data_IF_495339073591
#
_entry.id   IF_495339073591
#
_cell.length_a   1.000
_cell.length_b   1.000
_cell.length_c   1.000
_cell.angle_alpha   90.00
_cell.angle_beta   90.00
_cell.angle_gamma   90.00
#
_symmetry.space_group_name_H-M   'P 1'
#
loop_
_entity.id
_entity.type
_entity.pdbx_description
1 polymer ?
#
# COMPACT_ATOMS: atom_id res chain seq x y z
N UNK A 1 -5.41 -1.00 -5.29
CA UNK A 1 -4.87 -2.46 -3.82
C UNK A 1 -5.32 -3.20 -3.71
N UNK A 2 -4.91 -4.27 -3.48
CA UNK A 2 -5.69 -5.92 -3.54
C UNK A 2 -5.38 -6.54 -1.98
N UNK A 3 -5.91 -7.00 -1.53
CA UNK A 3 -5.80 -8.39 -0.11
C UNK A 3 -5.38 -9.64 -0.69
N UNK A 4 -4.18 -10.15 -0.23
CA UNK A 4 -4.16 -11.13 -0.73
C UNK A 4 -4.20 -12.28 0.23
N UNK A 5 -4.03 -13.38 -0.28
CA UNK A 5 -4.49 -14.73 1.35
C UNK A 5 -2.92 -15.08 2.03
N UNK A 6 -2.38 -14.39 1.43
CA UNK A 6 -0.96 -14.39 2.63
C UNK A 6 -0.93 -13.13 3.66
N UNK A 7 -1.63 -12.51 3.92
CA UNK A 7 -1.69 -11.43 5.13
C UNK A 7 -1.24 -10.24 4.56
N UNK A 8 -1.15 -9.80 3.27
CA UNK A 8 -0.33 -8.43 2.56
C UNK A 8 -1.44 -7.61 2.00
N UNK A 9 -0.97 -6.22 1.43
CA UNK A 9 -1.75 -6.12 0.89
C UNK A 9 -1.05 -5.68 -0.79
N UNK A 10 -1.37 -5.75 -1.67
CA UNK A 10 -0.15 -5.27 -3.38
C UNK A 10 -1.03 -4.05 -3.06
N UNK A 11 -0.34 -3.42 -3.45
CA UNK A 11 -0.27 -2.07 -3.42
C UNK A 11 0.61 -1.74 -4.82
N UNK A 12 -0.54 -1.15 -5.95
CA UNK A 12 0.34 -0.52 -6.92
C UNK A 12 0.46 0.93 -7.33
N UNK A 13 0.81 1.85 -7.48
CA UNK A 13 1.22 3.23 -7.21
C UNK A 13 2.39 3.68 -8.05
N UNK A 14 2.87 4.81 -8.33
CA UNK A 14 3.66 5.44 -9.35
C UNK A 14 4.80 4.85 -8.38
N UNK A 15 6.14 4.56 -9.52
CA UNK A 15 6.93 4.48 -9.70
C UNK A 15 8.12 5.57 -9.07
N UNK A 16 9.09 5.47 -8.04
CA UNK A 16 9.79 6.71 -7.26
C UNK A 16 11.25 5.85 -7.77
N UNK A 17 12.18 6.91 -7.75
CA UNK A 17 13.87 6.32 -7.92
C UNK A 17 14.00 5.17 -6.81
N UNK A 18 13.27 4.82 -5.78
CA UNK A 18 13.32 3.59 -4.68
C UNK A 18 12.67 2.46 -5.22
N UNK A 19 12.96 1.15 -5.68
CA UNK A 19 11.86 -0.04 -6.99
C UNK A 19 11.60 -0.38 -5.02
N UNK A 20 11.70 -0.35 -3.85
CA UNK A 20 10.61 -0.65 -3.03
C UNK A 20 9.49 0.35 -2.50
N UNK A 21 9.67 1.62 -3.21
CA UNK A 21 8.85 3.20 -2.97
C UNK A 21 8.27 2.83 -3.77
N UNK A 22 6.52 3.11 -3.55
CA UNK A 22 5.82 3.78 -4.45
C UNK A 22 4.99 5.00 -4.14
N UNK A 23 4.57 5.67 -4.86
CA UNK A 23 3.74 7.07 -4.33
C UNK A 23 1.86 6.58 -4.88
N UNK A 24 1.61 6.78 -3.88
CA UNK A 24 -0.44 6.16 -4.06
C UNK A 24 -1.08 7.50 -3.73
N UNK A 25 -1.77 7.95 -4.68
CA UNK A 25 -3.18 8.98 -3.99
C UNK A 25 -3.81 8.27 -2.72
N UNK A 26 -4.45 8.98 -1.67
CA UNK A 26 -5.21 9.00 -0.60
C UNK A 26 -6.25 7.90 -1.41
N UNK A 27 -6.84 7.92 -1.88
CA UNK A 27 -7.95 7.16 -2.18
C UNK A 27 -8.23 5.82 -2.18
N UNK A 28 -6.95 5.71 -2.96
CA UNK A 28 -6.65 4.09 -3.33
C UNK A 28 -6.20 3.39 -1.66
N UNK A 29 -6.40 4.36 -0.22
CA UNK A 29 -6.36 3.46 1.15
C UNK A 29 -8.05 3.26 1.16
N UNK A 30 -9.21 4.19 0.65
CA UNK A 30 -10.45 3.29 0.70
C UNK A 30 -10.56 1.65 0.25
N UNK A 31 -9.73 0.79 -0.15
CA UNK A 31 -9.62 -0.08 -1.10
C UNK A 31 -9.36 -1.39 0.39
N UNK A 32 -8.85 -0.99 1.72
CA UNK A 32 -8.47 -1.77 2.46
C UNK A 32 -9.49 -2.62 2.82
N UNK A 33 -9.33 -3.81 3.25
CA UNK A 33 -10.09 -4.22 3.96
C UNK A 33 -10.97 -3.94 5.26
N UNK A 34 -12.31 -3.63 5.56
CA UNK A 34 -12.60 -3.45 7.08
C UNK A 34 -11.92 -3.96 8.39
N UNK A 35 -11.49 -3.72 9.40
CA UNK A 35 -10.80 -3.90 10.17
C UNK A 35 -9.52 -4.07 10.79
N UNK A 36 -8.83 -3.49 9.15
CA UNK A 36 -7.45 -3.75 8.77
C UNK A 36 -7.01 -2.72 8.32
N UNK A 37 -5.39 -2.56 8.32
CA UNK A 37 -4.58 -1.28 7.93
C UNK A 37 -3.79 -1.47 7.09
N UNK A 38 -2.95 -0.85 6.25
CA UNK A 38 -1.30 -0.78 6.06
C UNK A 38 -0.32 -0.74 6.34
N UNK A 39 0.08 -2.33 6.84
CA UNK A 39 1.49 -1.85 7.80
C UNK A 39 2.43 -1.39 7.46
N UNK A 40 2.84 -0.47 6.43
CA UNK A 40 3.96 0.27 6.52
C UNK A 40 3.97 1.73 6.75
N UNK A 41 4.84 2.01 7.23
CA UNK A 41 4.80 3.71 7.59
C UNK A 41 4.34 4.65 6.04
N UNK A 42 3.09 5.21 6.44
CA UNK A 42 3.29 6.13 4.88
C UNK A 42 3.69 7.90 4.99
N UNK A 43 4.25 8.69 4.17
CA UNK A 43 4.64 9.24 4.61
C UNK A 43 3.82 10.81 3.47
N UNK A 44 2.84 11.25 4.00
CA UNK A 44 2.52 12.24 3.20
C UNK A 44 3.14 13.21 1.98
N UNK A 45 2.72 13.42 0.75
CA UNK A 45 3.77 14.14 -0.19
C UNK A 45 3.45 15.48 -0.23
N UNK A 46 2.28 16.17 0.54
CA UNK A 46 1.37 17.20 0.32
C UNK A 46 0.90 17.60 -0.68
N UNK A 47 0.46 16.38 -1.65
CA UNK A 47 -0.74 16.96 -3.09
C UNK A 47 -1.37 15.82 -2.70
N UNK A 48 -1.93 15.21 -1.89
CA UNK A 48 -3.07 14.61 -1.61
C UNK A 48 -2.38 12.69 -1.66
N UNK A 49 -1.36 12.64 -1.96
CA UNK A 49 -0.68 11.16 -2.28
C UNK A 49 0.30 11.36 -0.95
N UNK A 50 0.38 9.48 -1.02
CA UNK A 50 1.59 9.21 0.19
C UNK A 50 2.45 8.42 -0.80
N UNK A 51 3.74 8.48 -0.02
CA UNK A 51 4.76 7.30 -0.52
C UNK A 51 4.95 6.17 0.70
N UNK A 52 5.17 4.96 0.52
CA UNK A 52 5.25 3.97 1.12
C UNK A 52 5.98 2.82 0.72
N UNK A 53 6.75 2.09 1.26
CA UNK A 53 7.62 0.80 1.10
C UNK A 53 7.25 -0.42 1.02
N UNK A 54 7.77 -1.51 0.57
CA UNK A 54 7.26 -2.48 0.64
C UNK A 54 8.04 -3.75 -0.12
N UNK A 55 7.80 -4.64 -0.14
CA UNK A 55 8.28 -5.75 -1.22
C UNK A 55 8.00 -5.49 -1.95
N UNK A 56 9.36 -5.08 -3.31
CA UNK A 56 8.97 -5.05 -4.50
C UNK A 56 8.60 -6.61 -4.85
N UNK A 57 7.29 -6.11 -5.65
CA UNK A 57 6.78 -7.41 -7.15
C UNK A 57 7.36 -7.77 -8.28
N UNK A 58 8.20 -8.67 -7.94
CA UNK A 58 8.86 -8.67 -9.67
C UNK A 58 9.20 -9.94 -10.03
N UNK A 59 7.72 -11.32 -9.41
CA UNK A 59 7.46 -12.23 -9.90
C UNK A 59 6.25 -12.00 -11.30
N UNK A 60 6.75 -12.52 -12.78
CA UNK A 60 6.36 -12.61 -13.72
C UNK A 60 4.75 -12.85 -13.64
N UNK A 61 4.35 -13.69 -12.99
CA UNK A 61 3.34 -14.16 -13.09
C UNK A 61 2.22 -13.18 -12.48
N UNK A 62 2.83 -12.80 -10.90
CA UNK A 62 2.16 -12.00 -10.37
C UNK A 62 1.70 -10.60 -11.26
N UNK A 63 3.13 -10.09 -11.91
CA UNK A 63 2.61 -8.95 -13.29
C UNK A 63 2.10 -9.05 -14.22
N UNK A 64 1.66 -10.28 -14.73
CA UNK A 64 1.16 -10.57 -15.83
C UNK A 64 -0.32 -10.22 -15.32
N UNK A 65 -0.90 -10.41 -14.28
CA UNK A 65 -1.93 -10.17 -13.64
C UNK A 65 -2.71 -8.49 -13.55
N UNK A 66 -1.63 -7.63 -13.34
CA UNK A 66 -1.71 -6.39 -13.23
C UNK A 66 -2.00 -6.11 -14.70
N UNK A 67 -2.90 -4.58 -14.15
CA UNK A 67 -2.92 -3.65 -15.41
C UNK A 67 -2.14 -2.64 -15.10
N UNK A 68 -0.80 -2.29 -15.40
CA UNK A 68 0.11 -1.27 -14.63
C UNK A 68 0.52 -0.15 -15.96
N UNK A 69 0.43 0.92 -15.72
CA UNK A 69 0.67 1.85 -16.83
C UNK A 69 2.56 1.97 -16.84
N UNK A 70 3.47 2.21 -17.94
CA UNK A 70 4.80 2.67 -17.83
C UNK A 70 5.00 3.02 -16.72
N UNK A 71 4.95 3.91 -16.00
CA UNK A 71 4.92 4.59 -14.44
C UNK A 71 4.59 3.99 -13.14
N UNK A 72 4.56 2.80 -13.33
CA UNK A 72 3.56 2.22 -12.64
C UNK A 72 4.47 1.18 -11.60
N UNK A 73 4.22 0.51 -10.79
CA UNK A 73 4.79 -0.62 -10.25
C UNK A 73 3.95 -0.95 -9.08
N UNK A 74 4.17 -2.38 -8.36
CA UNK A 74 3.50 -2.67 -7.20
C UNK A 74 4.74 -3.32 -6.16
N UNK A 75 4.15 -2.82 -4.72
CA UNK A 75 4.53 -3.40 -3.56
C UNK A 75 3.82 -4.73 -2.80
N UNK A 76 4.36 -5.00 -2.46
CA UNK A 76 3.32 -6.09 -0.77
C UNK A 76 4.18 -5.18 0.28
N UNK A 77 2.95 -4.96 0.80
CA UNK A 77 3.26 -4.88 2.26
C UNK A 77 2.16 -5.68 3.27
N UNK A 78 2.62 -5.62 4.94
CA UNK A 78 1.44 -6.41 5.66
C UNK A 78 0.10 -5.71 5.65
N UNK A 79 -0.72 -6.59 5.75
CA UNK A 79 -2.28 -6.44 6.29
C UNK A 79 -2.30 -7.00 7.57
N UNK A 80 -2.67 -5.69 8.34
CA UNK A 80 -2.33 -5.64 9.52
C UNK A 80 -3.93 -5.49 10.17
N UNK A 81 -4.36 -6.40 11.23
CA UNK A 81 -5.58 -6.43 11.90
C UNK A 81 -5.45 -4.68 13.04
N UNK A 82 -6.63 -3.67 12.87
CA UNK A 82 -6.94 -3.06 13.67
C UNK A 82 -6.88 -3.46 15.62
N UNK A 83 -6.17 -3.08 15.60
CA UNK A 83 -6.28 -3.17 17.03
C UNK A 83 -6.38 -1.73 18.09
N UNK A 84 -6.63 -0.16 17.51
CA UNK A 84 -6.55 0.72 18.07
C UNK A 84 -8.18 1.17 17.41
N UNK A 85 -9.07 1.64 17.92
CA UNK A 85 -9.72 2.32 17.61
C UNK A 85 -10.27 3.97 18.00
N UNK A 86 -9.27 3.95 18.59
CA UNK A 86 -9.58 5.94 19.41
C UNK A 86 -9.90 5.29 20.72
N UNK A 87 -9.27 5.58 21.09
CA UNK A 87 -9.13 6.27 22.58
C UNK A 87 -8.32 7.62 22.94
N UNK A 88 -8.48 8.61 22.97
CA UNK A 88 -7.47 9.84 23.77
C UNK A 88 -7.24 9.21 24.84
N UNK A 89 -5.96 9.14 25.71
CA UNK A 89 -5.67 9.00 26.74
C UNK A 89 -7.04 10.54 27.24
N UNK A 90 -8.03 10.02 28.10
CA UNK A 90 -8.53 10.63 28.78
C UNK A 90 -7.75 11.51 29.67
N UNK A 91 -7.51 13.35 29.50
CA UNK A 91 -7.43 14.10 30.18
C UNK A 91 -5.59 14.44 29.66
#
# INVERSE_FOLDING_TARGET
>A
MYATDQGSYLVQGWRTDEPETVEIPHLLLGFAEPDTFVGSTMAATGRGTFTLSGRPVTEPDTLAQLDLAEDETAIEVPKLERNFYGASAAR
#
